data_IF_614429427303
#
_entry.id   IF_614429427303
#
_cell.length_a   1.000
_cell.length_b   1.000
_cell.length_c   1.000
_cell.angle_alpha   90.00
_cell.angle_beta   90.00
_cell.angle_gamma   90.00
#
_symmetry.space_group_name_H-M   'P 1'
#
loop_
_entity.id
_entity.type
_entity.pdbx_description
1 polymer ?
#
# COMPACT_ATOMS: atom_id res chain seq x y z
N UNK A 1 -64.13 7.68 42.18
CA UNK A 1 -64.06 7.22 41.32
C UNK A 1 -62.64 7.17 39.93
N UNK A 2 -62.20 5.99 40.35
CA UNK A 2 -60.86 5.76 40.05
C UNK A 2 -60.65 5.91 38.42
N UNK A 3 -59.90 6.47 38.05
CA UNK A 3 -59.09 6.16 36.74
C UNK A 3 -58.08 5.50 36.81
N UNK A 4 -58.31 3.87 36.34
CA UNK A 4 -56.93 3.13 35.99
C UNK A 4 -56.15 3.88 34.96
N UNK A 5 -54.85 4.48 35.02
CA UNK A 5 -54.02 4.41 34.31
C UNK A 5 -53.27 3.60 34.03
N UNK A 6 -52.99 3.32 32.33
CA UNK A 6 -52.54 2.04 31.71
C UNK A 6 -51.17 2.23 31.98
N UNK A 7 -49.89 1.30 32.03
CA UNK A 7 -48.52 1.80 32.02
C UNK A 7 -47.82 1.02 30.77
N UNK A 8 -48.68 0.65 29.93
CA UNK A 8 -48.03 -0.44 28.59
C UNK A 8 -47.73 0.87 27.47
N UNK A 9 -48.08 1.87 27.57
CA UNK A 9 -47.54 3.09 26.36
C UNK A 9 -46.05 3.32 26.49
N UNK A 10 -44.91 3.37 27.15
CA UNK A 10 -43.88 3.52 27.70
C UNK A 10 -43.04 2.82 26.85
N UNK A 11 -43.18 1.58 26.91
CA UNK A 11 -41.82 0.62 26.83
C UNK A 11 -41.77 0.50 25.13
N UNK A 12 -42.07 1.03 24.09
CA UNK A 12 -41.52 0.49 22.53
C UNK A 12 -41.05 1.86 22.48
N UNK A 13 -40.93 2.68 23.01
CA UNK A 13 -39.93 3.67 22.48
C UNK A 13 -38.56 3.59 22.54
N UNK A 14 -38.33 3.10 23.44
CA UNK A 14 -36.98 2.99 24.18
C UNK A 14 -36.20 1.62 23.26
N UNK A 15 -36.65 0.99 22.83
CA UNK A 15 -36.12 -0.41 22.43
C UNK A 15 -36.92 0.15 20.86
N UNK A 16 -37.10 0.78 20.17
CA UNK A 16 -36.62 1.19 18.86
C UNK A 16 -35.14 2.10 18.55
N UNK A 17 -35.07 3.00 19.78
CA UNK A 17 -34.09 4.03 19.90
C UNK A 17 -32.61 2.77 19.95
N UNK A 18 -32.50 1.95 20.94
CA UNK A 18 -31.31 0.97 20.68
C UNK A 18 -31.41 0.41 19.46
N UNK A 19 -32.07 -0.08 18.90
CA UNK A 19 -31.69 -0.38 17.08
C UNK A 19 -31.19 0.38 16.04
N UNK A 20 -31.39 2.00 15.76
CA UNK A 20 -31.03 2.57 15.33
C UNK A 20 -29.14 3.07 15.29
N UNK A 21 -28.65 2.63 16.36
CA UNK A 21 -27.82 3.20 16.94
C UNK A 21 -26.61 2.15 16.39
N UNK A 22 -26.76 0.81 16.14
CA UNK A 22 -25.65 -0.15 15.65
C UNK A 22 -25.29 -0.43 14.16
N UNK A 23 -25.60 0.24 13.58
CA UNK A 23 -25.36 0.65 12.15
C UNK A 23 -24.45 1.34 11.32
N UNK A 24 -23.61 2.33 12.59
CA UNK A 24 -23.07 3.45 11.90
C UNK A 24 -21.34 2.63 12.26
N UNK A 25 -21.05 1.56 12.20
CA UNK A 25 -19.73 0.50 12.21
C UNK A 25 -18.97 -0.04 10.95
N UNK A 26 -19.54 -0.13 9.86
CA UNK A 26 -19.33 -0.76 8.90
C UNK A 26 -18.09 0.17 8.14
N UNK A 27 -16.91 0.99 8.45
CA UNK A 27 -16.11 1.47 8.06
C UNK A 27 -14.86 0.44 7.80
N UNK A 28 -14.68 -0.75 7.68
CA UNK A 28 -13.46 -1.49 7.65
C UNK A 28 -13.01 -0.62 6.26
N UNK A 29 -11.86 -0.28 6.62
CA UNK A 29 -10.93 -0.37 5.75
C UNK A 29 -10.22 -1.92 5.38
N UNK A 30 -10.60 -2.41 4.56
CA UNK A 30 -10.19 -3.84 4.45
C UNK A 30 -8.46 -3.96 3.96
N UNK A 31 -7.74 -3.82 4.60
CA UNK A 31 -6.13 -3.91 4.65
C UNK A 31 -6.42 -5.60 4.03
N UNK A 32 -5.93 -5.56 2.38
CA UNK A 32 -6.53 -7.14 1.94
C UNK A 32 -5.20 -7.59 2.24
N UNK A 33 -4.52 -7.96 3.51
CA UNK A 33 -3.49 -8.83 3.23
C UNK A 33 -3.77 -10.04 2.64
N UNK A 34 -2.94 -10.27 1.67
CA UNK A 34 -3.13 -11.98 0.94
C UNK A 34 -3.00 -12.80 1.68
N UNK A 35 -4.56 -13.18 1.88
CA UNK A 35 -4.41 -14.45 3.08
C UNK A 35 -4.41 -15.90 2.48
N UNK A 36 -3.91 -15.83 1.27
CA UNK A 36 -3.54 -16.89 0.25
C UNK A 36 -2.07 -17.12 -0.43
N UNK A 37 -1.41 -15.93 0.08
CA UNK A 37 -0.32 -16.22 -0.81
C UNK A 37 -0.31 -15.35 -2.03
N UNK A 38 -1.02 -14.96 -2.65
CA UNK A 38 -1.40 -13.82 -3.44
C UNK A 38 -1.72 -12.43 -3.47
N UNK A 39 -0.77 -11.93 -3.69
CA UNK A 39 -0.27 -10.28 -3.79
C UNK A 39 -1.25 -9.84 -4.54
N UNK A 40 -1.55 -10.08 -5.65
CA UNK A 40 -1.48 -9.37 -7.22
C UNK A 40 -3.07 -8.79 -6.30
N UNK A 41 -3.04 -7.30 -7.19
CA UNK A 41 -3.98 -5.98 -6.56
C UNK A 41 -3.61 -5.41 -4.97
N UNK A 42 -2.77 -5.94 -4.12
CA UNK A 42 -1.84 -5.09 -3.29
C UNK A 42 -1.67 -3.89 -3.89
N UNK A 43 -1.94 -2.78 -2.97
CA UNK A 43 -1.59 -1.65 -3.07
C UNK A 43 -0.94 -0.43 -2.03
N UNK A 44 -0.08 0.36 -2.24
CA UNK A 44 0.46 0.72 -1.57
C UNK A 44 0.57 2.34 -1.62
N UNK A 45 1.11 3.51 -1.16
CA UNK A 45 1.13 5.10 -1.59
C UNK A 45 2.15 4.84 -0.23
N UNK A 46 3.37 5.59 -0.73
CA UNK A 46 4.09 6.61 -0.25
C UNK A 46 5.31 7.09 -0.73
N UNK A 47 6.72 7.16 -0.33
CA UNK A 47 7.68 7.53 -0.96
C UNK A 47 8.59 6.36 -1.72
N UNK A 48 8.80 6.63 -3.27
CA UNK A 48 10.24 6.07 -3.79
C UNK A 48 11.67 7.02 -3.73
N UNK A 49 12.64 6.37 -3.53
CA UNK A 49 13.70 6.70 -3.51
C UNK A 49 14.33 5.56 -4.93
N UNK A 50 15.95 6.06 -5.00
CA UNK A 50 16.71 5.00 -5.75
C UNK A 50 18.22 4.76 -5.42
N UNK A 51 18.10 3.48 -5.68
CA UNK A 51 19.87 3.12 -5.82
C UNK A 51 21.17 4.29 -5.88
N UNK A 52 21.65 4.24 -5.40
CA UNK A 52 23.00 5.12 -5.61
C UNK A 52 23.76 4.64 -6.16
N UNK A 53 25.00 5.00 -6.50
CA UNK A 53 26.08 3.98 -7.75
C UNK A 53 27.04 3.57 -6.92
N UNK A 54 26.97 4.00 -5.68
CA UNK A 54 27.62 2.49 -4.62
C UNK A 54 27.15 1.20 -4.72
N UNK A 55 25.53 1.09 -5.10
CA UNK A 55 25.23 0.08 -5.07
C UNK A 55 25.18 -1.01 -6.53
N UNK A 56 25.90 -0.23 -7.77
CA UNK A 56 25.94 -1.10 -8.81
C UNK A 56 27.05 -2.49 -8.36
N UNK A 57 26.76 -2.97 -8.96
CA UNK A 57 27.09 -4.62 -8.85
C UNK A 57 27.48 -5.33 -7.68
N UNK A 58 26.27 -4.80 -6.62
CA UNK A 58 26.39 -5.34 -5.22
C UNK A 58 25.13 -6.20 -5.02
N UNK A 59 25.35 -7.54 -4.38
CA UNK A 59 24.19 -8.37 -4.34
C UNK A 59 23.05 -7.98 -3.73
N UNK A 60 22.01 -7.75 -4.10
CA UNK A 60 20.71 -8.03 -3.50
C UNK A 60 20.49 -8.81 -2.31
N UNK A 61 19.15 -8.78 -1.68
CA UNK A 61 19.03 -10.07 -0.76
C UNK A 61 18.00 -11.34 -1.51
N UNK A 62 17.74 -11.11 -2.95
CA UNK A 62 17.70 -12.29 -3.90
C UNK A 62 18.75 -13.20 -4.23
N UNK A 63 19.46 -12.31 -3.95
CA UNK A 63 21.04 -12.73 -4.38
C UNK A 63 20.86 -12.70 -6.00
N UNK A 64 20.49 -11.73 -6.70
CA UNK A 64 20.84 -11.03 -7.62
C UNK A 64 21.76 -10.03 -7.84
N UNK A 65 22.56 -9.40 -8.35
CA UNK A 65 23.62 -8.43 -8.44
C UNK A 65 22.54 -7.24 -9.33
N UNK A 66 22.54 -6.13 -8.53
CA UNK A 66 21.85 -4.84 -8.48
C UNK A 66 22.88 -4.48 -9.82
N UNK A 67 21.89 -3.95 -10.78
CA UNK A 67 22.41 -3.24 -11.81
C UNK A 67 21.54 -1.86 -12.18
N UNK A 68 21.85 -0.88 -11.99
CA UNK A 68 21.02 0.46 -12.79
C UNK A 68 20.41 0.24 -13.97
N UNK A 69 20.43 -0.54 -14.64
CA UNK A 69 19.85 -0.39 -15.88
C UNK A 69 18.49 -1.34 -16.21
N UNK A 70 18.65 -2.36 -15.31
CA UNK A 70 17.39 -3.39 -14.93
C UNK A 70 16.27 -2.34 -14.37
N UNK A 71 14.75 -2.99 -14.57
CA UNK A 71 13.79 -2.43 -14.04
C UNK A 71 13.14 -3.24 -13.04
N UNK A 72 14.24 -3.12 -11.76
CA UNK A 72 14.06 -3.52 -10.42
C UNK A 72 13.93 -2.75 -9.44
N UNK A 73 13.40 -3.45 -8.20
CA UNK A 73 13.24 -2.76 -6.43
C UNK A 73 13.21 -3.51 -5.54
N UNK A 74 13.42 -2.60 -4.42
CA UNK A 74 13.43 -2.97 -3.25
C UNK A 74 11.92 -3.17 -2.39
N UNK A 75 11.51 -3.99 -1.78
CA UNK A 75 10.26 -4.16 -1.20
C UNK A 75 9.96 -4.58 -0.19
N UNK A 76 9.36 -3.96 1.48
CA UNK A 76 9.72 -5.00 2.47
C UNK A 76 9.13 -6.24 2.96
N UNK A 77 8.11 -6.08 1.90
CA UNK A 77 7.32 -7.81 2.52
C UNK A 77 6.98 -8.74 0.70
N UNK A 78 6.87 -7.81 -0.23
CA UNK A 78 6.67 -7.99 -1.57
C UNK A 78 7.30 -9.50 -1.89
N UNK A 79 6.85 -10.81 -2.07
CA UNK A 79 7.86 -12.09 -2.48
C UNK A 79 8.63 -10.99 -3.97
N UNK A 80 10.02 -12.01 -3.55
CA UNK A 80 10.59 -11.42 -4.69
C UNK A 80 10.24 -12.39 -6.04
N UNK A 81 10.54 -11.42 -7.45
CA UNK A 81 9.55 -11.99 -8.71
C UNK A 81 8.72 -11.37 -8.58
N UNK A 82 7.95 -10.68 -7.70
CA UNK A 82 6.57 -10.11 -7.79
C UNK A 82 6.94 -9.09 -9.15
N UNK A 83 5.99 -8.45 -9.48
CA UNK A 83 5.98 -7.57 -10.85
C UNK A 83 4.74 -6.48 -10.19
N UNK A 84 5.43 -5.25 -9.91
CA UNK A 84 4.83 -3.89 -9.22
C UNK A 84 5.04 -2.81 -10.38
N UNK A 85 3.76 -2.43 -10.72
CA UNK A 85 3.19 -1.17 -11.13
C UNK A 85 3.59 0.17 -10.49
N UNK A 86 4.81 0.75 -10.10
CA UNK A 86 5.15 2.25 -9.35
C UNK A 86 4.04 3.25 -10.52
N UNK A 87 3.44 4.19 -10.18
CA UNK A 87 3.26 5.42 -10.72
C UNK A 87 3.66 6.59 -9.59
N UNK A 88 4.49 7.19 -10.33
CA UNK A 88 4.67 8.43 -9.61
C UNK A 88 2.94 9.58 -9.96
N UNK A 89 2.50 10.00 -8.72
CA UNK A 89 1.25 9.93 -8.34
C UNK A 89 1.05 11.90 -8.95
N UNK A 90 2.34 12.34 -9.28
CA UNK A 90 2.69 13.96 -9.50
C UNK A 90 2.20 14.77 -11.24
N UNK A 91 3.17 13.05 -11.66
CA UNK A 91 3.02 13.09 -13.40
C UNK A 91 2.33 12.21 -14.01
N UNK A 92 1.75 11.11 -13.03
CA UNK A 92 0.80 9.81 -13.93
C UNK A 92 1.32 9.06 -14.19
N UNK A 93 3.15 9.29 -14.33
CA UNK A 93 4.32 8.39 -15.48
C UNK A 93 4.17 7.09 -14.44
N UNK A 94 4.36 5.88 -15.45
CA UNK A 94 4.32 4.80 -14.27
C UNK A 94 6.09 3.79 -15.09
N UNK A 95 5.68 2.69 -14.47
CA UNK A 95 6.91 2.06 -14.42
C UNK A 95 6.70 0.35 -13.87
N UNK A 96 7.06 -0.52 -14.94
CA UNK A 96 6.49 -1.56 -14.25
C UNK A 96 8.08 -2.58 -13.34
N UNK A 97 8.07 -2.67 -12.32
CA UNK A 97 9.85 -3.54 -11.79
C UNK A 97 9.02 -4.72 -10.92
N UNK A 98 10.67 -5.53 -11.14
CA UNK A 98 10.38 -6.72 -10.42
C UNK A 98 11.37 -6.82 -8.86
N UNK A 99 10.33 -7.07 -7.88
CA UNK A 99 10.88 -7.20 -6.48
C UNK A 99 12.36 -8.30 -6.48
N UNK A 100 13.42 -7.95 -6.15
CA UNK A 100 14.58 -8.51 -6.24
C UNK A 100 15.73 -8.32 -4.72
N UNK A 101 14.73 -7.70 -3.86
CA UNK A 101 15.93 -6.84 -2.80
C UNK A 101 14.27 -6.37 -1.50
N UNK A 102 15.01 -6.07 -0.30
CA UNK A 102 14.66 -5.64 0.92
C UNK A 102 15.05 -4.35 1.34
N UNK A 103 14.07 -3.52 1.59
CA UNK A 103 13.78 -2.17 2.19
C UNK A 103 13.05 -1.76 1.36
N UNK A 104 12.85 -0.17 1.59
CA UNK A 104 13.84 0.25 2.60
C UNK A 104 13.12 0.48 4.33
N UNK A 105 13.97 0.64 5.02
CA UNK A 105 13.93 0.90 6.20
C UNK A 105 13.99 2.51 6.67
N UNK A 106 13.59 3.15 5.67
CA UNK A 106 13.27 4.15 6.38
C UNK A 106 11.99 5.23 6.33
N UNK A 107 11.54 5.66 7.73
CA UNK A 107 10.35 6.43 7.19
C UNK A 107 9.31 6.72 6.48
N UNK A 108 8.62 6.72 6.15
CA UNK A 108 7.89 7.19 4.70
C UNK A 108 7.81 6.58 3.18
N UNK A 109 8.97 5.78 3.31
CA UNK A 109 9.61 5.15 2.22
C UNK A 109 8.99 3.79 1.79
N UNK A 110 8.37 3.53 0.79
CA UNK A 110 7.67 2.31 0.40
C UNK A 110 8.65 1.03 -0.27
N UNK A 111 9.08 2.00 -1.38
CA UNK A 111 10.02 1.24 -2.26
C UNK A 111 11.36 1.83 -2.44
N UNK A 112 12.55 1.36 -3.01
CA UNK A 112 13.50 1.90 -3.60
C UNK A 112 13.80 1.25 -5.28
N UNK A 113 13.85 2.37 -5.81
CA UNK A 113 13.82 1.82 -7.36
C UNK A 113 15.14 1.76 -8.19
N UNK A 114 15.19 0.82 -8.79
CA UNK A 114 16.60 0.84 -9.72
C UNK A 114 16.85 2.18 -10.46
N UNK A 115 18.01 2.75 -10.85
CA UNK A 115 18.41 4.20 -11.42
C UNK A 115 17.59 4.25 -12.41
N UNK A 116 17.28 3.68 -13.66
CA UNK A 116 16.90 3.63 -14.67
C UNK A 116 15.04 3.55 -14.77
N UNK A 117 14.82 3.17 -13.41
CA UNK A 117 13.15 2.54 -13.11
C UNK A 117 12.41 3.83 -12.45
N UNK A 118 13.43 4.66 -11.70
CA UNK A 118 12.98 5.93 -11.15
C UNK A 118 13.27 6.77 -12.60
N UNK A 119 14.08 7.28 -13.20
CA UNK A 119 14.54 8.32 -13.91
C UNK A 119 13.25 7.71 -15.43
N UNK A 120 12.85 6.95 -15.42
CA UNK A 120 11.41 6.83 -15.99
C UNK A 120 10.26 7.49 -15.47
N UNK A 121 10.29 7.65 -14.61
CA UNK A 121 8.53 8.28 -13.94
C UNK A 121 9.31 9.62 -12.97
N UNK A 122 10.26 9.85 -12.88
CA UNK A 122 10.61 11.00 -12.13
C UNK A 122 12.07 11.92 -12.68
N UNK A 123 12.40 12.51 -12.29
CA UNK A 123 14.20 13.64 -12.29
C UNK A 123 14.90 12.62 -10.94
N UNK A 124 15.80 12.20 -11.39
CA UNK A 124 16.96 11.50 -10.09
C UNK A 124 17.30 12.94 -9.29
N UNK A 125 17.02 13.85 -9.81
CA UNK A 125 17.76 14.93 -8.52
C UNK A 125 16.75 15.70 -7.88
N UNK A 126 15.13 14.91 -7.60
CA UNK A 126 14.84 15.11 -7.13
C UNK A 126 15.23 14.10 -5.45
N UNK A 127 15.69 12.79 -5.62
CA UNK A 127 15.71 12.22 -4.95
C UNK A 127 14.41 11.28 -3.91
N UNK A 128 13.71 11.85 -4.14
CA UNK A 128 12.27 11.17 -3.68
C UNK A 128 10.86 11.34 -4.62
N UNK A 129 10.32 10.91 -4.74
CA UNK A 129 8.98 11.10 -5.73
C UNK A 129 8.01 10.02 -4.56
N UNK A 130 6.24 10.58 -4.54
CA UNK A 130 5.52 10.54 -4.04
C UNK A 130 5.03 9.01 -5.22
N UNK A 131 4.52 8.07 -4.97
CA UNK A 131 4.13 7.06 -5.67
C UNK A 131 2.87 6.15 -5.01
N UNK A 132 2.48 5.89 -6.11
CA UNK A 132 1.71 4.50 -6.01
C UNK A 132 1.86 3.34 -6.32
N UNK A 133 1.61 1.80 -5.34
CA UNK A 133 2.08 0.68 -6.02
C UNK A 133 0.56 0.10 -6.37
N UNK A 134 0.77 -1.00 -6.87
CA UNK A 134 -0.02 -2.16 -7.20
C UNK A 134 0.80 -3.64 -8.10
N UNK A 135 0.85 -4.20 -7.53
CA UNK A 135 1.03 -6.07 -7.81
C UNK A 135 0.29 -6.41 -8.82
N UNK A 136 0.64 -6.64 -10.04
CA UNK A 136 0.20 -6.94 -11.31
C UNK A 136 0.44 -8.58 -11.54
N UNK A 137 2.09 -8.73 -10.91
CA UNK A 137 2.16 -10.87 -10.99
C UNK A 137 2.80 -10.77 -10.01
#
# INVERSE_FOLDING_TARGET
>A
MNALQNPIRQFNFVKLAVLALLSFLAGCSSMQTGENGNWVGFTESGQASFYGDKHQNKQTASGELYKHKLKTAAHKKLPFGSSVKVTNVNNGKSVIVRINDRGPFVRGRIIDLSKSAFSSIGNTSSGLIDVKIEVIK
#
